data_IF_933659370922
#
_entry.id   IF_933659370922
#
_cell.length_a   1.000
_cell.length_b   1.000
_cell.length_c   1.000
_cell.angle_alpha   90.00
_cell.angle_beta   90.00
_cell.angle_gamma   90.00
#
_symmetry.space_group_name_H-M   'P 1'
#
loop_
_entity.id
_entity.type
_entity.pdbx_description
1 polymer ?
#
# COMPACT_ATOMS: atom_id res chain seq x y z
N UNK A 1 5.15 11.06 -0.87
CA UNK A 1 5.13 9.55 -0.60
C UNK A 1 6.24 8.87 0.21
N UNK A 2 7.07 8.87 -0.02
CA UNK A 2 8.50 8.55 0.50
C UNK A 2 8.58 8.61 2.22
N UNK A 3 8.03 9.92 2.52
CA UNK A 3 7.44 10.39 3.70
C UNK A 3 6.87 9.09 4.84
N UNK A 4 5.54 9.10 3.71
CA UNK A 4 4.66 8.45 4.40
C UNK A 4 4.95 7.17 4.19
N UNK A 5 5.82 6.48 3.58
CA UNK A 5 5.89 5.13 3.84
C UNK A 5 6.85 4.78 4.51
N UNK A 6 7.88 5.91 5.18
CA UNK A 6 9.02 5.55 6.34
C UNK A 6 7.65 5.60 7.30
N UNK A 7 7.53 6.44 7.73
CA UNK A 7 5.92 6.52 8.78
C UNK A 7 5.25 5.11 8.87
N UNK A 8 4.37 4.29 7.46
CA UNK A 8 4.65 2.91 7.74
C UNK A 8 5.24 1.92 8.37
N UNK A 9 6.68 1.98 7.77
CA UNK A 9 7.18 1.24 8.36
C UNK A 9 8.10 1.30 9.68
N UNK A 10 7.91 2.58 9.86
CA UNK A 10 8.05 2.44 11.52
C UNK A 10 7.06 2.14 11.87
N UNK A 11 5.96 2.39 11.81
CA UNK A 11 4.51 1.83 12.72
C UNK A 11 4.49 0.47 12.79
N UNK A 12 4.72 -0.33 11.81
CA UNK A 12 4.89 -2.05 11.35
C UNK A 12 6.40 -2.68 12.52
N UNK A 13 7.34 -1.69 12.54
CA UNK A 13 8.08 -2.06 13.61
C UNK A 13 7.40 -1.93 14.89
N UNK A 14 6.92 -0.57 15.12
CA UNK A 14 6.69 -0.63 16.40
C UNK A 14 5.29 -1.94 16.60
N UNK A 15 5.02 -2.51 16.07
CA UNK A 15 3.76 -3.43 15.91
C UNK A 15 4.35 -4.93 15.82
N UNK A 16 5.40 -4.38 15.61
CA UNK A 16 6.15 -6.46 15.74
C UNK A 16 5.41 -6.68 14.04
N UNK A 17 4.58 -6.29 13.44
CA UNK A 17 4.42 -6.64 12.11
C UNK A 17 5.63 -7.01 10.88
N UNK A 18 5.43 -8.08 10.10
CA UNK A 18 6.21 -8.36 8.96
C UNK A 18 5.88 -8.70 7.74
N UNK A 19 5.72 -7.46 7.69
CA UNK A 19 4.71 -7.37 6.22
C UNK A 19 5.18 -6.25 4.83
N UNK A 20 5.16 -7.28 3.96
CA UNK A 20 6.05 -5.68 2.76
C UNK A 20 4.84 -5.13 2.11
N UNK A 21 5.28 -3.40 2.46
CA UNK A 21 4.04 -3.35 1.82
C UNK A 21 5.18 -1.77 1.37
N UNK A 22 4.09 -1.53 -0.02
CA UNK A 22 5.34 -0.58 -1.06
C UNK A 22 4.00 0.44 -1.41
N UNK A 23 4.30 1.48 -1.63
CA UNK A 23 3.48 2.67 -2.00
C UNK A 23 3.94 3.13 -3.47
N UNK A 24 4.00 2.47 -4.53
CA UNK A 24 4.32 3.31 -5.74
C UNK A 24 3.64 3.69 -6.94
N UNK A 25 4.11 4.54 -7.73
CA UNK A 25 3.52 4.79 -8.96
C UNK A 25 2.73 3.82 -9.44
N UNK A 26 1.86 4.15 -10.48
CA UNK A 26 1.61 3.32 -11.37
C UNK A 26 2.43 2.37 -12.20
N UNK A 27 3.04 3.41 -12.68
CA UNK A 27 4.72 2.90 -13.56
C UNK A 27 5.08 1.68 -13.13
N UNK A 28 5.57 1.58 -11.59
CA UNK A 28 6.31 0.74 -11.18
C UNK A 28 5.30 -0.48 -10.37
N UNK A 29 4.19 -0.32 -10.59
CA UNK A 29 3.42 -1.50 -9.94
C UNK A 29 3.82 -3.14 -10.58
N UNK A 30 4.29 -3.09 -11.69
CA UNK A 30 4.20 -4.63 -11.64
C UNK A 30 5.78 -4.81 -11.52
N UNK A 31 6.47 -4.15 -11.32
CA UNK A 31 7.80 -4.59 -10.69
C UNK A 31 7.83 -4.93 -9.78
N UNK A 32 7.17 -4.03 -8.85
CA UNK A 32 7.12 -3.88 -7.38
C UNK A 32 5.86 -5.30 -6.97
N UNK A 33 4.98 -5.30 -7.35
CA UNK A 33 4.09 -6.64 -6.77
C UNK A 33 4.64 -7.89 -6.43
N UNK A 34 5.38 -8.31 -7.26
CA UNK A 34 5.74 -9.67 -6.97
C UNK A 34 6.63 -9.65 -5.81
N UNK A 35 7.15 -8.77 -5.40
CA UNK A 35 8.07 -8.76 -4.09
C UNK A 35 7.16 -8.36 -2.93
N UNK A 36 5.82 -7.37 -3.24
CA UNK A 36 5.41 -7.00 -2.11
C UNK A 36 3.91 -8.11 -1.42
N UNK A 37 3.30 -7.31 -0.64
CA UNK A 37 2.53 -8.17 0.06
C UNK A 37 1.31 -7.37 -0.37
N UNK A 38 1.50 -5.84 -0.08
CA UNK A 38 0.18 -5.21 -0.60
C UNK A 38 1.03 -4.14 -1.09
N UNK A 39 0.39 -3.58 -2.33
CA UNK A 39 0.61 -2.12 -3.19
C UNK A 39 -0.09 -1.44 -2.82
N UNK A 40 -0.11 -0.07 -2.59
CA UNK A 40 -1.20 1.22 -2.22
C UNK A 40 -0.55 2.27 -3.24
N UNK A 41 -1.77 2.78 -3.80
CA UNK A 41 -1.60 3.34 -4.39
C UNK A 41 -1.90 5.21 -3.96
N UNK A 42 -1.68 6.36 -4.47
CA UNK A 42 -2.42 7.15 -4.02
C UNK A 42 -3.51 7.47 -3.92
N UNK A 43 -4.33 8.75 -3.73
CA UNK A 43 -5.38 9.02 -3.85
C UNK A 43 -5.74 9.23 -5.32
N UNK A 44 -4.44 10.29 -6.14
CA UNK A 44 -5.04 10.87 -7.05
C UNK A 44 -4.96 9.59 -8.24
N UNK A 45 -5.21 8.68 -8.14
CA UNK A 45 -4.67 7.21 -9.36
C UNK A 45 -5.65 6.57 -8.86
N UNK A 46 -6.78 6.59 -8.09
CA UNK A 46 -7.52 5.75 -7.56
C UNK A 46 -8.56 4.65 -8.35
N UNK A 47 -8.33 5.55 -9.55
CA UNK A 47 -8.98 4.53 -10.54
C UNK A 47 -8.40 3.37 -11.20
N UNK A 48 -7.23 3.60 -11.20
CA UNK A 48 -6.71 2.27 -11.63
C UNK A 48 -6.46 0.85 -10.75
N UNK A 49 -7.31 1.35 -9.46
CA UNK A 49 -7.31 0.40 -7.90
C UNK A 49 -7.59 -1.16 -9.32
N UNK A 50 -9.16 -0.64 -9.92
CA UNK A 50 -9.48 -2.28 -10.65
C UNK A 50 -8.65 -2.55 -11.68
N UNK A 51 -7.91 -1.95 -12.17
CA UNK A 51 -7.07 -2.68 -13.36
C UNK A 51 -5.89 -3.08 -12.58
N UNK A 52 -5.41 -2.83 -11.66
CA UNK A 52 -3.90 -3.20 -11.11
C UNK A 52 -4.53 -4.04 -10.33
N UNK A 53 -5.35 -4.35 -9.14
CA UNK A 53 -6.01 -5.53 -8.69
C UNK A 53 -6.16 -7.07 -9.67
N UNK A 54 -6.60 -6.58 -11.10
CA UNK A 54 -6.82 -8.10 -11.73
C UNK A 54 -5.65 -8.60 -11.87
N UNK A 55 -4.45 -7.85 -11.99
CA UNK A 55 -2.94 -8.14 -12.35
C UNK A 55 -2.58 -8.71 -10.52
N UNK A 56 -3.25 -8.16 -9.97
CA UNK A 56 -2.69 -8.84 -8.45
C UNK A 56 -3.20 -9.62 -7.73
N UNK A 57 -4.58 -10.27 -8.27
CA UNK A 57 -4.86 -11.45 -7.92
C UNK A 57 -5.17 -12.66 -8.29
N UNK A 58 -3.84 -13.07 -9.41
CA UNK A 58 -3.40 -14.51 -9.93
C UNK A 58 -2.26 -14.76 -8.83
N UNK A 59 -1.39 -13.60 -8.28
CA UNK A 59 -0.17 -13.55 -7.14
C UNK A 59 -0.66 -13.66 -6.08
N UNK A 60 -2.02 -14.04 -6.05
CA UNK A 60 -2.15 -13.59 -4.31
C UNK A 60 -1.84 -12.02 -3.63
N UNK A 61 -1.77 -10.88 -3.99
CA UNK A 61 -1.48 -9.81 -3.78
C UNK A 61 -2.82 -8.70 -3.63
N UNK A 62 -2.93 -7.66 -2.72
CA UNK A 62 -3.12 -6.83 -2.69
C UNK A 62 -3.43 -5.75 -3.44
N UNK A 63 -4.19 -4.89 -3.70
CA UNK A 63 -4.15 -3.51 -4.32
C UNK A 63 -4.81 -2.53 -3.48
N UNK A 64 -4.70 -1.52 -2.65
CA UNK A 64 -5.58 -0.48 -2.08
C UNK A 64 -5.04 0.66 -2.14
N UNK A 65 -5.76 1.80 -2.01
CA UNK A 65 -5.87 2.75 -2.13
C UNK A 65 -5.86 3.87 -0.75
N UNK A 66 -4.56 4.56 -0.42
CA UNK A 66 -4.30 5.14 0.51
C UNK A 66 -5.91 6.31 0.64
N UNK A 67 -6.43 6.82 1.56
CA UNK A 67 -7.43 7.50 1.80
C UNK A 67 -6.95 9.06 1.56
N UNK A 68 -7.58 9.65 1.03
CA UNK A 68 -6.61 11.43 0.74
C UNK A 68 -6.31 11.93 2.29
N UNK A 69 -7.51 11.65 2.74
CA UNK A 69 -7.04 12.51 4.37
C UNK A 69 -5.40 11.73 5.23
N UNK A 70 -5.56 10.50 4.77
CA UNK A 70 -4.75 10.06 5.70
C UNK A 70 -3.24 10.06 4.66
N UNK A 71 -3.08 10.33 3.40
CA UNK A 71 -2.17 10.70 2.66
C UNK A 71 -2.02 12.32 2.87
N UNK A 72 -2.76 13.14 2.98
CA UNK A 72 -2.53 14.31 3.05
C UNK A 72 -1.94 15.06 4.35
N UNK A 73 -2.33 14.34 5.63
CA UNK A 73 -1.34 14.31 6.54
C UNK A 73 -1.02 13.21 7.13
N UNK A 74 0.13 12.69 5.98
CA UNK A 74 0.74 11.54 6.62
C UNK A 74 0.13 10.59 7.62
N UNK A 75 -0.29 9.98 7.91
CA UNK A 75 -0.90 9.13 8.99
C UNK A 75 -0.68 7.53 8.47
N UNK A 76 0.83 7.65 8.48
CA UNK A 76 1.35 5.97 8.15
C UNK A 76 1.13 5.02 8.82
N UNK A 77 0.63 5.22 10.46
CA UNK A 77 0.30 4.22 11.35
C UNK A 77 -1.27 4.07 10.83
N UNK A 78 -2.28 4.70 9.99
CA UNK A 78 -3.70 4.51 9.97
C UNK A 78 -3.56 3.59 8.61
N UNK A 79 -2.49 3.84 7.58
CA UNK A 79 -2.60 3.73 6.23
C UNK A 79 -2.34 1.70 6.73
N UNK A 80 -1.29 1.95 7.33
CA UNK A 80 -0.81 0.92 7.72
C UNK A 80 -1.62 -0.57 8.38
N UNK A 81 -2.76 -0.03 9.45
CA UNK A 81 -3.88 -0.54 9.95
C UNK A 81 -4.53 -1.02 9.02
N UNK A 82 -4.88 -0.08 8.26
CA UNK A 82 -6.07 -0.05 7.22
C UNK A 82 -5.17 -1.18 5.76
N UNK A 83 -4.39 -0.91 6.07
CA UNK A 83 -3.51 -2.04 4.67
C UNK A 83 -2.85 -3.53 5.35
N UNK A 84 -3.34 -3.91 6.68
CA UNK A 84 -3.30 -5.11 7.33
C UNK A 84 -4.11 -5.63 7.41
N UNK A 85 -5.19 -5.00 7.86
CA UNK A 85 -6.72 -5.35 7.16
C UNK A 85 -7.17 -6.01 6.51
N UNK A 86 -6.58 -5.40 5.10
CA UNK A 86 -6.63 -6.16 3.70
C UNK A 86 -5.98 -7.52 3.43
N UNK A 87 -5.22 -7.49 4.45
CA UNK A 87 -4.30 -9.03 4.59
C UNK A 87 -4.76 -9.70 5.53
N UNK A 88 -5.55 -9.90 6.57
CA UNK A 88 -6.12 -10.53 7.02
C UNK A 88 -7.17 -11.62 5.97
#
# INVERSE_FOLDING_TARGET
TSMLVQRMKDAAQKKGVDVTIKAVPVAEFEENIATADIVLLGPQVKYEQAKLQVIADPLGKKVAVIDMMDYGMMKGDAVLDKALKLLE
#
